data_IF_637108953030
#
_entry.id   IF_637108953030
#
_cell.length_a   1.000
_cell.length_b   1.000
_cell.length_c   1.000
_cell.angle_alpha   90.00
_cell.angle_beta   90.00
_cell.angle_gamma   90.00
#
_symmetry.space_group_name_H-M   'P 1'
#
loop_
_entity.id
_entity.type
_entity.pdbx_description
1 polymer ?
#
# COMPACT_ATOMS: atom_id res chain seq x y z
N UNK A 1 19.22 -35.79 -17.53
CA UNK A 1 18.15 -35.12 -18.40
C UNK A 1 17.10 -34.14 -17.32
N UNK A 2 17.92 -33.16 -16.88
CA UNK A 2 16.44 -31.96 -16.13
C UNK A 2 17.19 -30.80 -16.76
N UNK A 3 16.83 -30.48 -18.31
CA UNK A 3 16.91 -28.89 -18.48
C UNK A 3 15.71 -28.52 -19.59
N UNK A 4 14.83 -29.23 -19.54
CA UNK A 4 13.45 -28.53 -20.31
C UNK A 4 12.22 -28.37 -19.44
N UNK A 5 12.54 -28.08 -18.39
CA UNK A 5 11.21 -26.96 -17.00
C UNK A 5 11.75 -25.46 -16.88
N UNK A 6 12.51 -25.17 -17.41
CA UNK A 6 13.11 -23.56 -16.34
C UNK A 6 12.68 -22.53 -17.79
N UNK A 7 12.11 -23.21 -19.46
CA UNK A 7 12.18 -22.41 -20.13
C UNK A 7 10.97 -21.78 -20.59
N UNK A 8 9.72 -21.82 -19.70
CA UNK A 8 8.27 -21.48 -19.91
C UNK A 8 7.53 -20.98 -19.06
N UNK A 9 8.05 -19.62 -18.61
CA UNK A 9 7.51 -18.67 -18.02
C UNK A 9 8.44 -17.73 -17.83
N UNK A 10 8.94 -16.53 -18.83
CA UNK A 10 8.99 -15.58 -19.21
C UNK A 10 7.37 -15.05 -18.84
N UNK A 11 7.20 -14.12 -17.80
CA UNK A 11 5.91 -12.99 -17.19
C UNK A 11 5.94 -12.30 -18.56
N UNK A 12 4.69 -12.38 -19.39
CA UNK A 12 4.20 -11.75 -20.30
C UNK A 12 4.31 -10.01 -19.52
N UNK A 13 4.48 -8.83 -20.32
CA UNK A 13 4.66 -7.67 -20.13
C UNK A 13 3.57 -7.19 -19.75
N UNK A 14 3.10 -6.70 -18.35
CA UNK A 14 1.93 -6.07 -17.75
C UNK A 14 2.07 -4.47 -17.83
N UNK A 15 1.19 -4.18 -18.85
CA UNK A 15 0.81 -2.62 -19.06
C UNK A 15 0.13 -2.06 -17.55
N UNK A 16 0.83 -1.25 -17.49
CA UNK A 16 0.35 -0.54 -16.13
C UNK A 16 0.92 -1.06 -14.92
N UNK A 17 1.80 -2.42 -14.86
CA UNK A 17 2.64 -2.56 -13.56
C UNK A 17 3.64 -2.31 -13.82
N UNK A 18 4.72 -2.52 -12.87
CA UNK A 18 6.16 -2.78 -12.56
C UNK A 18 6.35 -4.18 -13.69
N UNK A 19 7.29 -4.02 -14.31
CA UNK A 19 8.28 -5.26 -15.19
C UNK A 19 10.00 -4.85 -15.11
N UNK A 20 10.46 -6.10 -14.72
CA UNK A 20 11.82 -6.42 -14.97
C UNK A 20 12.19 -6.82 -16.40
N UNK A 21 12.84 -5.65 -17.35
CA UNK A 21 13.17 -5.56 -18.75
C UNK A 21 14.65 -5.49 -18.65
N UNK A 22 15.47 -6.70 -19.67
CA UNK A 22 16.88 -6.30 -19.90
C UNK A 22 17.06 -4.53 -20.84
N UNK A 23 17.94 -4.06 -20.91
CA UNK A 23 18.47 -2.86 -21.39
C UNK A 23 19.35 -3.31 -22.71
N UNK A 24 18.50 -3.48 -23.83
CA UNK A 24 19.25 -3.78 -25.14
C UNK A 24 20.20 -3.04 -26.47
N UNK A 25 20.06 -1.52 -25.97
CA UNK A 25 20.22 -0.84 -27.27
C UNK A 25 20.43 0.59 -26.15
N UNK A 26 21.66 1.45 -26.56
CA UNK A 26 21.49 3.03 -25.87
C UNK A 26 21.60 3.66 -26.92
N UNK A 27 20.87 4.92 -27.03
CA UNK A 27 20.65 6.11 -28.18
C UNK A 27 20.57 7.28 -27.69
N UNK A 28 20.81 8.33 -28.33
CA UNK A 28 20.57 9.57 -27.46
C UNK A 28 19.70 10.16 -26.82
N UNK A 29 18.52 9.49 -27.01
CA UNK A 29 17.52 10.33 -26.14
C UNK A 29 16.66 9.11 -25.14
N UNK A 30 17.53 8.22 -24.93
CA UNK A 30 17.14 7.16 -23.93
C UNK A 30 17.72 5.73 -23.97
N UNK A 31 16.99 4.50 -23.72
CA UNK A 31 17.34 3.04 -23.93
C UNK A 31 16.29 2.58 -24.48
N UNK A 32 16.63 1.50 -24.90
CA UNK A 32 15.45 0.87 -25.30
C UNK A 32 15.50 -0.95 -24.63
N UNK A 33 14.39 -0.85 -23.93
CA UNK A 33 14.28 -2.40 -23.22
C UNK A 33 13.44 -3.81 -23.82
N UNK A 34 14.15 -4.55 -24.00
CA UNK A 34 13.41 -5.80 -24.10
C UNK A 34 11.67 -6.02 -24.15
N UNK A 35 10.95 -5.57 -24.99
CA UNK A 35 9.60 -5.81 -24.68
C UNK A 35 8.63 -6.86 -25.22
N UNK A 36 9.84 -8.02 -25.43
CA UNK A 36 9.01 -9.11 -25.55
C UNK A 36 7.98 -9.13 -27.39
N UNK A 37 6.90 -9.63 -26.69
CA UNK A 37 6.37 -9.65 -28.00
C UNK A 37 5.62 -8.41 -28.33
N UNK A 38 5.93 -6.90 -27.35
CA UNK A 38 5.80 -5.77 -27.79
C UNK A 38 7.11 -5.04 -28.69
N UNK A 39 7.95 -6.29 -28.94
CA UNK A 39 9.36 -5.35 -29.61
C UNK A 39 9.81 -4.60 -28.15
N UNK A 40 10.89 -3.58 -28.80
CA UNK A 40 12.15 -2.55 -28.48
C UNK A 40 10.61 -1.64 -27.68
N UNK A 41 11.37 -1.57 -26.28
CA UNK A 41 10.38 -0.40 -25.80
C UNK A 41 11.29 0.59 -25.01
N UNK A 42 10.68 2.24 -25.18
CA UNK A 42 11.66 3.14 -25.06
C UNK A 42 11.41 3.86 -23.94
N UNK A 43 12.83 3.73 -22.61
CA UNK A 43 13.15 4.50 -21.78
C UNK A 43 13.68 5.65 -22.53
N UNK A 44 12.68 6.81 -22.08
CA UNK A 44 13.75 8.22 -22.41
C UNK A 44 14.49 8.31 -21.49
N UNK A 45 15.76 9.15 -21.96
CA UNK A 45 16.79 9.05 -20.64
C UNK A 45 16.79 10.01 -19.74
N UNK A 46 15.22 10.85 -19.69
CA UNK A 46 15.60 11.70 -18.27
C UNK A 46 14.80 10.30 -16.93
N UNK A 47 14.25 9.59 -17.72
CA UNK A 47 14.29 8.34 -16.31
C UNK A 47 14.98 7.46 -16.34
N UNK A 48 16.01 7.19 -17.32
CA UNK A 48 17.34 6.38 -17.43
C UNK A 48 17.97 6.53 -16.03
N UNK A 49 18.54 5.78 -14.75
CA UNK A 49 19.67 5.79 -13.68
C UNK A 49 20.93 6.50 -14.80
N UNK A 50 21.86 6.84 -14.02
CA UNK A 50 22.91 7.55 -14.56
C UNK A 50 23.85 6.63 -15.07
N UNK A 51 23.76 5.50 -14.39
CA UNK A 51 24.82 4.52 -14.88
C UNK A 51 24.56 3.36 -15.31
N UNK A 52 23.66 3.23 -16.18
CA UNK A 52 22.44 2.24 -16.90
C UNK A 52 23.68 1.74 -17.83
N UNK A 53 23.46 0.54 -18.45
CA UNK A 53 24.19 -0.30 -19.36
C UNK A 53 23.13 -1.37 -20.18
N UNK A 54 23.94 -1.66 -21.46
CA UNK A 54 23.28 -2.50 -22.14
C UNK A 54 23.64 -4.20 -21.18
N UNK A 55 22.95 -4.96 -21.48
CA UNK A 55 22.57 -5.96 -20.43
C UNK A 55 22.21 -5.77 -18.84
N UNK A 56 21.74 -4.62 -18.72
CA UNK A 56 21.39 -4.72 -17.43
C UNK A 56 19.72 -4.71 -17.16
N UNK A 57 19.41 -5.44 -16.54
CA UNK A 57 18.16 -6.01 -15.22
C UNK A 57 17.79 -4.44 -14.80
N UNK A 58 16.52 -3.76 -15.37
CA UNK A 58 15.93 -2.63 -14.99
C UNK A 58 14.60 -2.83 -14.84
N UNK A 59 13.96 -2.67 -13.40
CA UNK A 59 12.55 -2.43 -13.02
C UNK A 59 12.29 -1.02 -13.65
N UNK A 60 11.24 -1.27 -14.35
CA UNK A 60 10.47 -0.07 -14.94
C UNK A 60 8.88 0.00 -14.91
N UNK A 61 8.08 0.99 -14.79
CA UNK A 61 6.65 0.74 -15.21
C UNK A 61 6.37 0.95 -16.25
N UNK A 62 5.68 0.25 -17.01
CA UNK A 62 4.72 0.46 -18.58
C UNK A 62 3.71 1.03 -19.10
N UNK A 63 3.87 2.04 -19.58
CA UNK A 63 2.44 2.91 -19.79
C UNK A 63 2.02 2.95 -21.38
N UNK A 64 1.17 3.67 -21.92
CA UNK A 64 1.29 4.23 -23.38
C UNK A 64 0.86 5.54 -23.27
N UNK A 65 2.18 5.83 -24.22
CA UNK A 65 2.06 7.64 -24.05
C UNK A 65 0.52 8.10 -24.93
N UNK A 66 0.83 9.70 -25.26
CA UNK A 66 -0.60 9.87 -25.80
C UNK A 66 -0.45 10.17 -27.43
N UNK A 67 0.69 9.29 -28.03
CA UNK A 67 0.60 8.01 -29.34
C UNK A 67 0.67 7.02 -29.37
N UNK A 68 0.42 6.52 -28.06
CA UNK A 68 -0.57 5.32 -28.16
C UNK A 68 1.03 3.94 -27.61
N UNK A 69 1.90 4.80 -28.25
CA UNK A 69 3.82 3.88 -27.67
C UNK A 69 3.69 3.22 -25.99
N UNK A 70 4.18 2.49 -26.02
CA UNK A 70 4.71 1.32 -25.00
C UNK A 70 6.21 2.39 -24.63
N UNK A 71 5.54 3.06 -23.42
CA UNK A 71 7.22 3.96 -22.89
C UNK A 71 7.34 2.78 -21.34
N UNK A 72 8.65 2.99 -21.30
CA UNK A 72 8.80 2.65 -19.70
C UNK A 72 9.42 3.80 -18.91
N UNK A 73 9.05 4.08 -17.76
CA UNK A 73 10.09 4.55 -16.57
C UNK A 73 10.34 4.53 -15.35
N UNK A 74 10.75 5.08 -14.51
CA UNK A 74 11.29 4.85 -13.34
C UNK A 74 10.47 5.37 -12.20
N UNK A 75 10.20 6.55 -13.01
CA UNK A 75 8.83 7.05 -11.80
C UNK A 75 7.94 6.34 -11.51
N UNK A 76 7.25 6.49 -10.51
CA UNK A 76 6.62 5.97 -9.62
C UNK A 76 5.20 6.37 -9.55
N UNK A 77 4.40 6.23 -10.05
CA UNK A 77 3.00 5.75 -10.06
C UNK A 77 2.43 5.68 -8.44
N UNK A 78 1.39 6.28 -7.97
CA UNK A 78 0.49 5.84 -6.89
C UNK A 78 -0.18 4.75 -6.99
N UNK A 79 -0.57 4.21 -8.29
CA UNK A 79 -1.62 3.19 -7.77
C UNK A 79 -0.99 2.51 -9.04
N UNK A 80 -1.06 1.13 -9.44
CA UNK A 80 -0.68 0.57 -10.23
C UNK A 80 -2.16 0.15 -11.19
N UNK A 81 -2.49 -0.59 -12.36
CA UNK A 81 -3.33 -1.61 -13.04
C UNK A 81 -3.71 -2.55 -11.68
N UNK A 82 -4.95 -2.54 -11.22
CA UNK A 82 -5.31 -3.69 -10.32
C UNK A 82 -5.76 -2.98 -9.05
N UNK A 83 -5.37 -1.51 -8.74
CA UNK A 83 -5.19 -1.16 -7.79
C UNK A 83 -6.05 -0.11 -7.50
N UNK A 84 -6.77 -0.37 -6.17
CA UNK A 84 -7.54 1.32 -5.64
C UNK A 84 -6.82 2.59 -4.83
N UNK A 85 -7.40 3.21 -4.90
CA UNK A 85 -6.56 4.49 -3.96
C UNK A 85 -6.95 5.90 -3.90
N UNK A 86 -6.37 6.87 -3.64
CA UNK A 86 -6.93 7.95 -3.45
C UNK A 86 -6.10 9.28 -4.23
N UNK A 87 -6.69 9.70 -4.93
CA UNK A 87 -6.03 10.32 -6.31
C UNK A 87 -6.76 11.72 -6.17
N UNK A 88 -6.13 12.92 -6.93
CA UNK A 88 -6.37 14.17 -6.76
C UNK A 88 -6.99 14.41 -8.36
N UNK A 89 -7.99 15.08 -8.69
CA UNK A 89 -8.07 15.70 -10.21
C UNK A 89 -7.59 16.79 -10.25
N UNK A 90 -6.90 17.11 -11.48
CA UNK A 90 -6.00 17.94 -11.85
C UNK A 90 -6.55 18.95 -12.44
N UNK A 91 -7.35 18.25 -13.59
CA UNK A 91 -8.43 19.26 -14.70
C UNK A 91 -9.64 18.19 -14.85
N UNK A 92 -10.68 19.00 -15.36
CA UNK A 92 -11.66 18.36 -16.03
C UNK A 92 -11.93 18.69 -17.65
N UNK A 93 -11.89 17.85 -18.46
CA UNK A 93 -11.98 17.98 -19.77
C UNK A 93 -13.24 17.63 -20.48
N UNK A 94 -12.86 17.34 -21.33
CA UNK A 94 -14.43 17.06 -22.95
C UNK A 94 -14.91 15.43 -22.75
N UNK A 95 -13.41 14.49 -22.22
CA UNK A 95 -13.82 13.48 -21.88
C UNK A 95 -14.08 12.75 -20.78
N UNK A 96 -13.26 13.41 -19.75
CA UNK A 96 -13.54 13.43 -18.84
C UNK A 96 -12.40 13.91 -17.35
N UNK A 97 -12.40 13.53 -16.52
CA UNK A 97 -11.55 13.89 -15.50
C UNK A 97 -10.11 13.66 -15.40
N UNK A 98 -9.36 14.14 -14.97
CA UNK A 98 -7.44 13.85 -15.63
C UNK A 98 -7.28 13.90 -14.33
N UNK A 99 -6.38 12.63 -13.38
CA UNK A 99 -6.07 12.46 -12.10
C UNK A 99 -4.77 12.62 -11.88
N UNK A 100 -4.25 13.34 -11.09
CA UNK A 100 -2.58 13.27 -10.75
C UNK A 100 -2.49 11.38 -10.44
N UNK A 101 -1.66 11.10 -11.04
CA UNK A 101 -1.15 9.48 -10.74
C UNK A 101 0.07 9.79 -10.32
N UNK A 102 1.32 10.61 -10.67
CA UNK A 102 2.21 10.31 -9.72
C UNK A 102 3.25 9.99 -11.26
N UNK A 103 2.96 9.71 -12.25
CA UNK A 103 3.75 9.87 -13.20
C UNK A 103 3.55 11.27 -14.21
N UNK A 104 4.03 10.95 -15.51
CA UNK A 104 4.27 12.46 -16.41
C UNK A 104 2.97 12.63 -17.41
N UNK A 105 2.24 11.25 -17.22
CA UNK A 105 1.05 11.47 -18.30
C UNK A 105 -0.01 10.67 -17.23
N UNK A 106 -1.27 12.22 -16.61
CA UNK A 106 -2.18 12.13 -16.00
C UNK A 106 -3.46 10.89 -16.27
N UNK A 107 -3.85 10.30 -15.77
CA UNK A 107 -4.70 9.32 -15.16
C UNK A 107 -6.19 9.71 -15.77
N UNK A 108 -6.99 9.61 -16.94
CA UNK A 108 -8.24 9.63 -17.45
C UNK A 108 -9.38 8.57 -16.56
N UNK A 109 -10.37 9.39 -16.13
CA UNK A 109 -11.06 9.23 -15.62
C UNK A 109 -12.68 9.31 -16.36
N UNK A 110 -13.07 8.58 -17.52
CA UNK A 110 -14.00 9.00 -18.45
C UNK A 110 -15.38 9.55 -17.82
N UNK A 111 -16.39 10.05 -18.36
CA UNK A 111 -17.04 10.39 -17.83
C UNK A 111 -18.78 9.29 -17.67
N UNK A 112 -18.53 8.40 -18.32
CA UNK A 112 -18.75 6.62 -18.06
C UNK A 112 -18.37 5.87 -17.17
N UNK A 113 -17.51 6.45 -16.41
CA UNK A 113 -16.78 5.90 -14.90
C UNK A 113 -16.79 6.79 -13.79
N UNK A 114 -17.28 7.36 -13.91
CA UNK A 114 -17.50 8.29 -12.21
C UNK A 114 -19.17 7.85 -12.38
N UNK A 115 -18.70 7.96 -11.01
CA UNK A 115 -19.98 7.77 -10.07
C UNK A 115 -20.59 9.12 -9.76
N UNK A 116 -19.84 9.85 -9.88
CA UNK A 116 -20.27 11.06 -9.13
C UNK A 116 -19.80 12.39 -10.13
N UNK A 117 -20.33 13.07 -10.28
CA UNK A 117 -19.18 14.17 -11.20
C UNK A 117 -17.88 14.46 -10.62
N UNK A 118 -16.61 14.97 -11.25
CA UNK A 118 -15.48 14.85 -10.56
C UNK A 118 -15.45 16.54 -10.77
N UNK A 119 -14.78 16.96 -9.64
CA UNK A 119 -14.40 18.33 -9.54
C UNK A 119 -12.70 18.41 -9.54
N UNK A 120 -12.16 19.55 -10.12
CA UNK A 120 -11.24 19.87 -10.19
C UNK A 120 -10.41 20.16 -8.41
N UNK A 121 -9.14 19.38 -7.97
CA UNK A 121 -8.46 20.21 -6.92
C UNK A 121 -9.33 19.22 -5.95
N UNK A 122 -10.18 18.10 -6.27
CA UNK A 122 -10.98 17.80 -5.03
C UNK A 122 -10.30 15.96 -5.32
N UNK A 123 -10.55 15.23 -4.22
CA UNK A 123 -9.33 14.09 -4.31
C UNK A 123 -11.04 13.02 -4.01
N UNK A 124 -10.49 11.90 -5.18
CA UNK A 124 -11.55 10.73 -5.32
C UNK A 124 -10.74 9.20 -5.31
N UNK A 125 -11.54 8.48 -4.46
CA UNK A 125 -11.08 7.36 -4.17
C UNK A 125 -11.54 6.41 -6.49
N UNK A 126 -10.24 6.25 -6.68
CA UNK A 126 -9.81 5.42 -7.95
C UNK A 126 -9.57 4.10 -8.14
N UNK A 127 -10.44 3.14 -8.76
CA UNK A 127 -10.00 1.75 -9.65
C UNK A 127 -9.21 1.94 -10.57
N UNK A 128 -7.92 1.49 -10.82
CA UNK A 128 -7.12 1.92 -12.27
C UNK A 128 -7.23 0.26 -12.84
N UNK A 129 -7.67 0.23 -14.04
CA UNK A 129 -8.19 -0.49 -14.99
C UNK A 129 -7.20 -0.73 -16.77
N UNK A 130 -7.05 -1.51 -17.30
CA UNK A 130 -6.37 -1.03 -18.60
C UNK A 130 -7.69 -1.98 -19.11
N UNK A 131 -8.05 -0.81 -19.88
CA UNK A 131 -9.43 -0.39 -21.20
C UNK A 131 -9.31 -1.52 -21.93
N UNK A 132 -10.12 -2.74 -22.30
CA UNK A 132 -9.69 -4.15 -22.87
C UNK A 132 -10.10 -3.07 -24.64
N UNK A 133 -10.91 -2.06 -24.79
CA UNK A 133 -10.89 -1.64 -26.21
C UNK A 133 -9.79 -0.96 -26.87
N UNK A 134 -9.67 0.25 -26.06
CA UNK A 134 -8.34 1.35 -26.39
C UNK A 134 -7.20 0.52 -25.74
N UNK A 135 -6.87 -0.55 -25.08
CA UNK A 135 -5.61 -0.86 -24.79
C UNK A 135 -5.17 0.28 -23.53
N UNK A 136 -5.75 1.25 -23.17
CA UNK A 136 -5.20 2.27 -22.20
C UNK A 136 -5.23 2.24 -20.87
N UNK A 137 -4.80 3.07 -20.12
CA UNK A 137 -4.44 2.72 -18.64
C UNK A 137 -5.94 3.53 -18.55
N UNK A 138 -6.79 3.48 -17.58
CA UNK A 138 -8.07 4.43 -17.48
C UNK A 138 -8.36 4.11 -16.07
N UNK A 139 -8.87 5.30 -14.78
CA UNK A 139 -9.95 5.27 -13.71
C UNK A 139 -11.18 4.67 -13.78
N UNK A 140 -11.76 4.49 -13.17
CA UNK A 140 -13.15 4.37 -12.80
C UNK A 140 -13.21 5.03 -10.94
N UNK A 141 -14.04 5.77 -10.82
CA UNK A 141 -15.03 6.18 -9.48
C UNK A 141 -16.27 5.15 -9.10
N UNK A 142 -16.82 4.26 -10.25
CA UNK A 142 -17.89 3.13 -10.18
C UNK A 142 -17.03 1.92 -9.23
N UNK A 143 -16.17 1.72 -8.36
CA UNK A 143 -15.85 0.87 -7.76
C UNK A 143 -16.73 -0.68 -7.51
N UNK A 144 -18.50 -0.57 -7.57
CA UNK A 144 -18.82 -1.90 -7.68
C UNK A 144 -18.67 -2.59 -8.47
N UNK A 145 -17.79 -2.17 -9.90
CA UNK A 145 -17.73 -2.80 -11.20
C UNK A 145 -16.80 -3.45 -11.31
N UNK A 146 -15.59 -3.23 -10.03
CA UNK A 146 -14.55 -3.99 -9.96
C UNK A 146 -14.15 -4.75 -9.04
N UNK A 147 -14.71 -4.35 -8.08
CA UNK A 147 -14.67 -4.76 -6.82
C UNK A 147 -16.04 -6.02 -5.79
N UNK A 148 -15.53 -6.93 -5.39
CA UNK A 148 -16.10 -7.82 -4.97
C UNK A 148 -17.02 -9.10 -6.28
N UNK A 149 -16.47 -8.81 -7.24
CA UNK A 149 -16.39 -9.91 -7.93
C UNK A 149 -16.24 -11.76 -7.99
N UNK A 150 -15.13 -11.89 -6.80
CA UNK A 150 -14.99 -12.98 -7.07
C UNK A 150 -15.54 -13.52 -5.28
N UNK A 151 -15.17 -14.40 -4.66
CA UNK A 151 -15.51 -15.05 -3.52
C UNK A 151 -14.18 -15.03 -3.03
N UNK A 152 -14.22 -14.15 -1.63
CA UNK A 152 -12.76 -13.96 -0.85
C UNK A 152 -12.88 -15.40 -0.19
N UNK A 153 -11.43 -15.80 -0.03
CA UNK A 153 -10.73 -16.74 0.74
C UNK A 153 -9.68 -15.67 1.93
N UNK A 154 -10.34 -15.69 2.67
CA UNK A 154 -9.96 -14.90 3.77
C UNK A 154 -10.03 -15.75 5.20
N UNK A 155 -9.21 -16.26 5.84
CA UNK A 155 -9.44 -17.12 7.12
C UNK A 155 -9.43 -16.14 8.21
N UNK A 156 -10.13 -16.21 9.45
CA UNK A 156 -9.44 -15.58 10.39
C UNK A 156 -8.18 -15.21 11.07
N UNK A 157 -8.16 -14.05 11.19
CA UNK A 157 -6.37 -13.47 11.39
C UNK A 157 -5.56 -13.36 10.35
N UNK A 158 -6.00 -13.71 9.02
CA UNK A 158 -4.86 -13.34 7.92
C UNK A 158 -4.61 -11.86 7.74
N UNK A 159 -3.16 -11.71 7.55
CA UNK A 159 -3.10 -10.29 7.00
C UNK A 159 -3.56 -9.95 5.67
N UNK A 160 -4.43 -8.47 5.69
CA UNK A 160 -4.53 -8.02 4.76
C UNK A 160 -4.15 -6.54 4.64
N UNK A 161 -4.39 -5.98 3.21
CA UNK A 161 -4.28 -4.82 3.10
C UNK A 161 -5.63 -4.30 2.72
N UNK A 162 -5.86 -3.01 3.28
CA UNK A 162 -6.92 -2.30 3.24
C UNK A 162 -7.37 -0.78 2.56
N UNK A 163 -7.80 -0.42 1.65
CA UNK A 163 -7.90 0.74 1.29
C UNK A 163 -9.19 1.73 1.96
N UNK A 164 -9.39 2.57 2.91
CA UNK A 164 -10.45 3.26 3.45
C UNK A 164 -11.26 4.04 2.37
N UNK A 165 -12.70 3.86 2.30
CA UNK A 165 -12.75 4.20 0.61
C UNK A 165 -14.23 5.23 1.60
N UNK A 166 -14.84 5.19 2.54
CA UNK A 166 -16.16 5.80 2.88
C UNK A 166 -16.61 5.52 4.66
N UNK A 167 -16.40 6.13 5.56
CA UNK A 167 -17.05 6.25 6.51
C UNK A 167 -18.46 6.18 6.51
N UNK A 168 -19.10 5.46 7.43
CA UNK A 168 -20.37 4.77 7.46
C UNK A 168 -20.99 5.08 9.41
N UNK A 169 -21.83 4.92 9.99
CA UNK A 169 -22.43 5.43 11.20
C UNK A 169 -22.02 3.86 11.79
N UNK A 170 -21.82 2.60 11.40
CA UNK A 170 -20.94 1.53 11.92
C UNK A 170 -19.96 1.54 11.80
N UNK A 171 -18.68 2.09 11.02
CA UNK A 171 -17.80 2.33 10.92
C UNK A 171 -17.05 2.60 9.85
N UNK A 172 -16.24 2.02 8.96
CA UNK A 172 -15.44 2.56 7.63
C UNK A 172 -15.83 1.34 6.91
N UNK A 173 -16.32 1.59 5.06
CA UNK A 173 -16.60 0.84 3.89
C UNK A 173 -15.44 0.49 3.42
N UNK A 174 -14.32 -0.49 3.40
CA UNK A 174 -13.04 -0.42 2.81
C UNK A 174 -12.86 -1.64 1.78
N UNK A 175 -11.60 -1.58 0.86
CA UNK A 175 -11.66 -2.35 0.09
C UNK A 175 -10.63 -3.44 0.57
N UNK A 176 -10.51 -4.75 0.09
CA UNK A 176 -9.31 -5.51 0.99
C UNK A 176 -8.71 -6.04 -0.37
N UNK A 177 -7.28 -5.98 -0.30
CA UNK A 177 -6.82 -6.28 -1.14
C UNK A 177 -7.37 -6.18 -2.56
N UNK A 178 -7.62 -5.00 -2.91
CA UNK A 178 -8.11 -4.36 -3.93
C UNK A 178 -9.09 -5.12 -5.01
N UNK A 179 -9.25 -6.20 -4.29
CA UNK A 179 -10.25 -7.20 -4.43
C UNK A 179 -11.47 -7.25 -3.99
N UNK A 180 -12.03 -6.83 -2.44
CA UNK A 180 -13.07 -7.23 -1.85
C UNK A 180 -13.88 -6.30 -1.29
N UNK A 181 -15.20 -5.98 -1.19
CA UNK A 181 -15.39 -4.97 0.05
C UNK A 181 -15.46 -5.61 1.28
N UNK A 182 -15.30 -4.84 2.55
CA UNK A 182 -15.21 -5.10 3.66
C UNK A 182 -15.73 -4.15 4.70
N UNK A 183 -15.18 -4.01 5.60
CA UNK A 183 -15.84 -3.31 6.63
C UNK A 183 -15.13 -3.27 8.16
N UNK A 184 -14.55 -1.95 8.03
CA UNK A 184 -13.83 -1.60 9.70
C UNK A 184 -14.80 -1.43 10.61
N UNK A 185 -15.27 -2.13 12.13
CA UNK A 185 -16.24 -1.53 13.02
C UNK A 185 -16.15 -0.26 13.35
N UNK A 186 -16.15 0.53 14.33
CA UNK A 186 -15.63 1.35 15.16
C UNK A 186 -15.15 1.29 16.44
N UNK A 187 -15.18 -0.11 16.96
CA UNK A 187 -15.06 -0.54 17.93
C UNK A 187 -13.54 -1.27 17.61
N UNK A 188 -13.38 -1.47 16.59
CA UNK A 188 -12.13 -1.74 15.98
C UNK A 188 -10.95 -0.81 15.34
N UNK A 189 -11.31 0.44 15.58
CA UNK A 189 -10.75 2.00 15.24
C UNK A 189 -10.23 2.79 16.50
N UNK A 190 -8.70 2.63 16.63
CA UNK A 190 -8.13 2.94 17.58
C UNK A 190 -7.66 4.02 17.66
N UNK A 191 -6.99 4.51 16.44
CA UNK A 191 -6.25 6.02 15.71
C UNK A 191 -7.07 6.45 14.41
N UNK A 192 -7.16 7.54 14.42
CA UNK A 192 -7.63 8.46 13.23
C UNK A 192 -7.43 7.65 12.45
N UNK A 193 -8.20 7.42 11.57
CA UNK A 193 -8.42 6.98 9.96
C UNK A 193 -9.41 7.89 9.00
N UNK A 194 -8.42 7.82 7.88
CA UNK A 194 -9.14 8.77 7.40
C UNK A 194 -9.39 8.25 5.69
N UNK A 195 -10.76 8.42 4.46
CA UNK A 195 -10.96 8.31 3.15
C UNK A 195 -9.52 8.26 2.75
N UNK A 196 -9.00 6.97 1.89
CA UNK A 196 -7.78 7.00 1.40
C UNK A 196 -6.68 6.10 1.93
N UNK A 197 -6.71 6.47 3.33
CA UNK A 197 -5.77 5.73 3.91
C UNK A 197 -5.53 4.40 3.64
N UNK A 198 -4.37 3.49 3.31
CA UNK A 198 -3.80 2.38 2.86
C UNK A 198 -3.10 1.62 4.31
N UNK A 199 -4.16 0.76 4.85
CA UNK A 199 -3.31 0.03 5.77
C UNK A 199 -3.32 -1.59 6.01
N UNK A 200 -2.49 -2.20 7.09
CA UNK A 200 -2.68 -3.42 7.18
C UNK A 200 -3.19 -3.61 8.71
N UNK A 201 -4.04 -4.36 8.06
CA UNK A 201 -5.45 -5.15 8.74
C UNK A 201 -5.56 -6.49 8.80
N UNK A 202 -6.51 -7.25 9.76
CA UNK A 202 -6.84 -8.48 9.82
C UNK A 202 -7.62 -9.09 9.55
N UNK A 203 -8.16 -10.18 8.76
CA UNK A 203 -9.41 -10.87 8.37
C UNK A 203 -10.02 -11.33 9.76
N UNK A 204 -11.64 -11.04 10.04
CA UNK A 204 -12.49 -11.78 11.20
C UNK A 204 -13.24 -12.45 10.61
N UNK A 205 -14.00 -12.26 9.58
CA UNK A 205 -14.96 -12.93 9.32
C UNK A 205 -15.32 -13.07 7.58
N UNK A 206 -15.68 -13.60 6.93
CA UNK A 206 -16.21 -13.80 5.90
C UNK A 206 -18.02 -13.68 6.38
N UNK A 207 -18.32 -12.78 5.32
CA UNK A 207 -20.25 -12.99 5.98
C UNK A 207 -20.50 -13.58 3.95
N UNK A 208 -21.51 -13.83 4.43
CA UNK A 208 -22.59 -14.29 3.59
C UNK A 208 -22.62 -13.85 2.25
N UNK A 209 -22.72 -12.48 2.50
CA UNK A 209 -23.11 -11.63 1.31
C UNK A 209 -20.83 -11.27 0.57
N UNK A 210 -20.53 -11.75 0.88
CA UNK A 210 -18.83 -12.02 0.52
C UNK A 210 -18.22 -10.60 0.56
N UNK A 211 -18.40 -10.29 1.71
CA UNK A 211 -17.63 -9.22 2.50
C UNK A 211 -17.06 -9.47 3.19
N UNK A 212 -15.93 -8.62 3.39
CA UNK A 212 -15.04 -8.81 5.11
C UNK A 212 -14.97 -8.21 5.66
N UNK A 213 -15.44 -8.73 6.98
CA UNK A 213 -15.16 -8.04 8.53
C UNK A 213 -13.62 -7.99 8.80
N UNK A 214 -13.16 -7.16 8.78
CA UNK A 214 -11.66 -6.54 9.24
C UNK A 214 -11.59 -6.14 10.65
N UNK A 215 -10.56 -5.97 11.00
CA UNK A 215 -10.26 -5.55 12.35
C UNK A 215 -8.55 -4.66 11.99
N UNK A 216 -8.44 -3.54 12.95
CA UNK A 216 -6.81 -2.90 12.12
C UNK A 216 -6.12 -3.72 14.05
N UNK A 217 -6.88 -4.78 14.81
CA UNK A 217 -6.33 -5.19 15.73
C UNK A 217 -5.77 -6.50 15.20
N UNK A 218 -4.24 -6.65 15.44
CA UNK A 218 -3.86 -8.23 15.01
C UNK A 218 -4.22 -8.90 16.45
N UNK A 219 -4.03 -10.22 15.55
CA UNK A 219 -3.66 -11.64 16.58
C UNK A 219 -2.81 -10.78 18.00
N UNK A 220 -2.68 -11.21 18.81
CA UNK A 220 -2.00 -11.11 19.93
C UNK A 220 -0.80 -10.18 20.31
N UNK A 221 0.26 -10.54 19.22
CA UNK A 221 0.98 -10.68 18.76
C UNK A 221 0.86 -8.86 18.18
N UNK A 222 0.24 -8.14 17.32
CA UNK A 222 0.11 -7.12 17.14
C UNK A 222 -0.21 -6.30 18.22
N UNK A 223 -0.64 -6.61 19.24
CA UNK A 223 -1.64 -6.17 20.47
C UNK A 223 -0.32 -5.74 21.26
N UNK A 224 1.00 -6.63 21.07
CA UNK A 224 2.22 -6.38 21.84
C UNK A 224 2.95 -5.37 21.36
N UNK A 225 3.02 -5.56 19.77
CA UNK A 225 3.78 -4.74 18.51
C UNK A 225 3.56 -3.12 18.93
N UNK A 226 1.99 -2.48 18.71
CA UNK A 226 1.32 -1.81 18.76
C UNK A 226 1.68 -1.07 20.42
N UNK A 227 1.53 -1.62 21.39
CA UNK A 227 1.38 -1.32 22.59
C UNK A 227 3.19 -1.02 22.78
N UNK A 228 4.49 -1.54 22.54
CA UNK A 228 5.89 -1.32 22.18
C UNK A 228 5.96 -0.25 21.07
N UNK A 229 5.29 0.09 20.63
CA UNK A 229 5.24 1.67 19.60
C UNK A 229 4.94 2.85 20.44
N UNK A 230 3.73 2.54 21.73
CA UNK A 230 3.04 3.42 22.14
C UNK A 230 4.17 3.42 23.32
N UNK A 231 4.70 2.97 24.12
CA UNK A 231 5.93 2.62 24.92
C UNK A 231 7.26 3.27 24.54
N UNK A 232 7.08 3.25 23.34
CA UNK A 232 8.74 4.25 22.94
C UNK A 232 8.46 5.63 22.67
N UNK A 233 7.41 5.97 22.05
CA UNK A 233 6.55 7.04 21.94
C UNK A 233 6.50 7.58 23.54
N UNK A 234 6.22 6.78 24.31
CA UNK A 234 5.92 7.93 25.79
C UNK A 234 7.35 8.03 26.35
N UNK A 235 8.44 7.02 26.13
CA UNK A 235 9.57 7.37 26.69
C UNK A 235 10.49 8.52 25.91
N UNK A 236 9.69 8.62 24.98
CA UNK A 236 10.56 9.55 24.31
C UNK A 236 10.35 11.12 24.16
N UNK A 237 8.74 11.28 25.09
CA UNK A 237 7.64 12.55 25.32
C UNK A 237 8.17 13.00 26.98
N UNK A 238 8.88 11.61 27.45
CA UNK A 238 8.96 11.88 28.75
C UNK A 238 11.06 11.72 29.15
N UNK A 239 11.68 12.01 28.11
CA UNK A 239 13.26 12.40 28.88
C UNK A 239 13.68 10.69 28.40
N UNK A 240 13.15 10.41 28.11
CA UNK A 240 13.83 9.16 27.65
C UNK A 240 13.47 7.71 28.92
N UNK A 241 12.77 8.25 29.81
CA UNK A 241 12.76 6.71 30.91
C UNK A 241 11.08 7.34 31.38
N UNK A 242 10.96 5.89 32.17
CA UNK A 242 9.62 5.81 32.82
C UNK A 242 9.78 5.14 34.19
N UNK A 243 9.15 5.55 35.13
CA UNK A 243 9.09 4.56 36.17
C UNK A 243 8.20 3.30 36.21
N UNK A 244 7.23 3.68 35.18
CA UNK A 244 6.17 2.01 35.12
C UNK A 244 7.43 0.53 34.40
N UNK A 245 7.26 0.06 35.02
CA UNK A 245 8.04 -1.60 35.13
C UNK A 245 7.03 -2.74 34.80
N UNK A 246 7.53 -3.83 34.46
CA UNK A 246 6.57 -4.82 34.97
C UNK A 246 6.85 -5.73 36.22
N UNK A 247 7.18 -4.65 36.92
CA UNK A 247 6.39 -4.98 38.29
C UNK A 247 5.79 -3.99 38.66
N UNK A 248 5.10 -3.31 38.15
CA UNK A 248 3.75 -2.16 38.79
C UNK A 248 2.82 -2.56 38.99
N UNK A 249 2.11 -2.14 39.53
CA UNK A 249 0.40 -2.65 39.44
C UNK A 249 -0.19 -2.75 38.55
N UNK A 250 -1.27 -3.47 38.39
CA UNK A 250 -1.75 -3.34 37.49
C UNK A 250 -3.00 -1.66 36.80
N UNK A 251 -3.29 -1.20 37.76
CA UNK A 251 -3.96 -0.16 38.14
C UNK A 251 -3.34 1.32 37.31
N UNK A 252 -1.60 1.13 37.71
CA UNK A 252 -0.74 1.93 36.96
C UNK A 252 -0.67 1.56 35.41
N UNK A 253 -0.32 0.50 35.10
CA UNK A 253 -0.15 0.18 33.56
C UNK A 253 -1.53 0.67 33.02
N UNK A 254 -2.82 0.22 33.26
CA UNK A 254 -4.11 0.28 32.91
C UNK A 254 -4.21 1.63 33.28
N UNK A 255 -4.19 2.46 33.70
CA UNK A 255 -4.31 4.19 33.64
C UNK A 255 -3.13 4.56 32.64
N UNK A 256 -1.98 4.42 32.26
CA UNK A 256 -1.14 5.05 31.29
C UNK A 256 -0.90 4.20 29.97
N UNK A 257 -0.92 3.09 29.65
CA UNK A 257 -0.96 2.30 28.52
C UNK A 257 -2.42 1.94 27.65
N UNK A 258 -3.27 1.54 28.50
CA UNK A 258 -4.96 1.04 28.92
C UNK A 258 -4.81 -0.66 28.06
N UNK A 259 -3.51 -1.05 28.76
CA UNK A 259 -3.33 -2.50 28.50
C UNK A 259 -3.43 -3.35 29.68
N UNK A 260 -3.38 -4.79 29.45
CA UNK A 260 -3.23 -5.70 30.41
C UNK A 260 -1.87 -5.50 31.13
N UNK A 261 -1.91 -5.99 32.16
CA UNK A 261 -0.10 -6.14 32.66
C UNK A 261 0.55 -7.02 31.98
N UNK A 262 -0.16 -8.40 31.48
CA UNK A 262 0.29 -9.34 30.68
C UNK A 262 0.64 -8.92 29.19
N UNK A 263 0.05 -7.93 28.53
CA UNK A 263 0.36 -7.75 27.55
C UNK A 263 1.96 -6.28 27.89
N UNK A 264 1.45 -5.54 28.48
CA UNK A 264 2.78 -4.79 28.82
C UNK A 264 3.81 -5.27 29.51
N UNK A 265 4.09 -6.46 29.75
CA UNK A 265 5.17 -7.29 30.22
C UNK A 265 5.56 -7.88 28.57
N UNK A 266 4.75 -8.25 27.92
CA UNK A 266 5.14 -8.83 26.39
C UNK A 266 5.75 -7.64 25.49
N UNK A 267 5.22 -6.69 25.81
CA UNK A 267 5.59 -5.51 24.69
C UNK A 267 7.07 -4.93 25.79
N UNK A 268 7.58 -4.74 26.55
CA UNK A 268 8.32 -4.52 27.13
C UNK A 268 9.70 -5.79 26.93
N UNK A 269 9.34 -6.84 27.22
CA UNK A 269 10.48 -8.11 26.47
C UNK A 269 10.87 -8.01 25.39
N UNK A 270 9.66 -7.82 23.98
CA UNK A 270 10.13 -7.52 23.07
C UNK A 270 11.04 -6.24 22.44
N UNK A 271 10.65 -5.12 23.37
CA UNK A 271 11.61 -3.68 23.28
C UNK A 271 13.23 -4.16 23.39
N UNK A 272 13.08 -5.05 25.12
CA UNK A 272 14.17 -5.22 25.39
C UNK A 272 15.44 -5.82 24.87
N UNK A 273 14.20 -7.32 23.99
CA UNK A 273 15.34 -8.33 23.28
C UNK A 273 15.33 -7.23 22.19
N UNK A 274 15.14 -6.24 21.18
CA UNK A 274 15.59 -5.73 20.11
C UNK A 274 16.63 -4.60 20.92
N UNK A 275 16.41 -4.22 21.79
CA UNK A 275 17.43 -3.40 22.05
C UNK A 275 17.46 -2.27 22.18
N UNK A 276 15.99 -1.77 22.53
CA UNK A 276 15.24 -0.39 22.51
C UNK A 276 15.24 0.17 23.57
N UNK A 277 15.22 -0.46 24.65
CA UNK A 277 14.98 -0.13 26.01
C UNK A 277 16.03 -0.95 26.86
N UNK A 278 16.49 -0.31 27.90
CA UNK A 278 16.77 -1.06 29.09
C UNK A 278 16.30 -1.12 30.13
N UNK A 279 16.35 -2.31 30.96
CA UNK A 279 15.01 -2.15 31.88
C UNK A 279 15.86 -2.72 33.67
N UNK A 280 15.65 -2.01 34.67
CA UNK A 280 15.87 -2.26 36.03
C UNK A 280 14.68 -2.36 36.82
N UNK A 281 15.03 -2.32 37.69
CA UNK A 281 14.03 -3.05 39.14
C UNK A 281 12.81 -1.92 38.90
N UNK A 282 13.59 -0.33 38.94
CA UNK A 282 12.14 0.59 38.95
C UNK A 282 12.21 1.44 37.80
N UNK A 283 13.11 1.63 36.59
CA UNK A 283 13.22 2.36 35.37
C UNK A 283 13.38 1.90 34.17
N UNK A 284 12.13 1.80 32.99
CA UNK A 284 12.34 1.74 31.90
C UNK A 284 13.18 2.84 31.10
N UNK A 285 14.32 2.38 30.71
CA UNK A 285 14.71 3.86 29.59
C UNK A 285 15.01 3.36 28.57
N UNK A 286 15.11 4.57 27.20
CA UNK A 286 15.20 4.18 26.10
C UNK A 286 16.78 4.17 25.84
N UNK A 287 17.66 2.89 24.87
CA UNK A 287 18.67 2.72 24.69
C UNK A 287 19.10 4.16 23.66
N UNK A 288 19.80 4.84 23.90
CA UNK A 288 20.64 5.68 22.76
C UNK A 288 21.01 4.76 21.70
N UNK A 289 20.90 4.67 20.58
CA UNK A 289 21.23 4.13 19.16
C UNK A 289 22.32 5.58 19.01
N UNK A 290 23.27 5.00 19.29
CA UNK A 290 24.66 6.01 18.94
C UNK A 290 24.64 5.93 17.51
N UNK A 291 24.77 7.22 16.28
CA UNK A 291 25.09 7.16 15.44
C UNK A 291 26.20 6.93 15.22
N UNK A 292 26.73 5.58 14.51
CA UNK A 292 27.37 4.86 14.20
C UNK A 292 28.26 5.75 12.99
N UNK A 293 29.21 5.97 13.51
CA UNK A 293 30.32 6.62 12.18
C UNK A 293 30.26 5.68 11.06
#
# INVERSE_FOLDING_TARGET
MPILADILCKDMIKIGNYNELEVVKKVDFGFYLDGEEYGEILMPQKYAPEELKIGDMQRVFIYRDSGGRLVATTERPFLEVGEVGLLRAKSVGTVGAFMDWGVLKDLLVPFREQAVDIEEGRDYIVYVYLDNETKRIVGSTKLNKYIGNKAPRCEEGDEVEIVVVKRTDLGFKVVVDNLFWGMVYNNDVFDPIRVGDRLSAYGKHVREDGKIDVTLRGRGGDRVFQLSRRIVGYLKDNGGRMNVTDSSSPEEIKSLFQCSKKDFKKALGLLYKKGRVSLSDDVVSLVAHGTGK
#
